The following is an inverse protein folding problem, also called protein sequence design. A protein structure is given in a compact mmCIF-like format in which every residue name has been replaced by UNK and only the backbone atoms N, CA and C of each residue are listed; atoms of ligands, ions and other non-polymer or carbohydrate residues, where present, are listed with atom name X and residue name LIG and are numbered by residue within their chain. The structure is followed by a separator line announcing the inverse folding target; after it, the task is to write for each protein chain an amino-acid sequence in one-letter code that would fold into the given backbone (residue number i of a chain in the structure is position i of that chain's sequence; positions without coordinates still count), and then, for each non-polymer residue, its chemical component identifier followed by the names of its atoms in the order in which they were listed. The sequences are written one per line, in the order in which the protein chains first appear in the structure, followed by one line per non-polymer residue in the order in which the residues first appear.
data_IF_242645083313
#
_entry.id   IF_242645083313
#
_cell.length_a   1.000
_cell.length_b   1.000
_cell.length_c   1.000
_cell.angle_alpha   90.00
_cell.angle_beta   90.00
_cell.angle_gamma   90.00
#
_symmetry.space_group_name_H-M   'P 1'
#
loop_
_entity.id
_entity.type
_entity.pdbx_description
1 polymer ?
#
# COMPACT_ATOMS: atom_id res chain seq x y z
N UNK A 1 -13.14 0.54 11.07
CA UNK A 1 -12.45 1.94 10.32
C UNK A 1 -12.93 1.70 8.95
N UNK A 2 -13.14 2.86 8.62
CA UNK A 2 -13.96 3.59 7.40
C UNK A 2 -13.11 4.18 6.88
N UNK A 3 -12.91 4.27 5.78
CA UNK A 3 -13.06 5.26 4.75
C UNK A 3 -14.07 6.37 4.50
N UNK A 4 -14.31 7.35 4.39
CA UNK A 4 -15.19 8.55 4.47
C UNK A 4 -15.59 9.14 3.24
N UNK A 5 -16.81 9.61 2.94
CA UNK A 5 -16.96 10.95 1.91
C UNK A 5 -16.97 11.94 2.98
N UNK A 6 -17.27 13.42 2.56
CA UNK A 6 -17.75 14.38 3.19
C UNK A 6 -19.05 14.20 3.67
N UNK A 7 -20.05 13.63 3.89
CA UNK A 7 -21.50 13.38 4.05
C UNK A 7 -21.16 12.11 5.53
N UNK A 8 -19.79 11.68 5.59
CA UNK A 8 -19.47 10.78 6.74
C UNK A 8 -20.04 9.24 6.04
N UNK A 9 -20.62 9.08 4.94
CA UNK A 9 -20.73 7.72 4.45
C UNK A 9 -19.30 7.22 3.63
N UNK A 10 -19.11 5.38 4.35
CA UNK A 10 -17.95 4.48 4.00
C UNK A 10 -18.36 4.41 2.19
N UNK A 11 -16.65 5.01 2.07
CA UNK A 11 -16.41 4.49 0.46
C UNK A 11 -16.57 3.79 0.05
N UNK A 12 -15.98 2.66 0.37
CA UNK A 12 -15.52 0.97 0.03
C UNK A 12 -15.58 0.35 1.29
N UNK A 13 -15.93 -0.55 1.84
CA UNK A 13 -15.82 -1.96 2.49
C UNK A 13 -14.03 -1.85 2.66
N UNK A 14 -13.78 -1.89 4.17
CA UNK A 14 -12.73 -2.38 4.28
C UNK A 14 -12.22 -3.89 3.78
N UNK A 15 -12.85 -4.39 3.84
CA UNK A 15 -12.86 -6.12 3.01
C UNK A 15 -12.24 -5.92 1.91
N UNK A 16 -12.37 -4.91 1.03
CA UNK A 16 -12.24 -4.45 -0.85
C UNK A 16 -10.54 -3.65 -0.12
N UNK A 17 -10.70 -3.01 0.59
CA UNK A 17 -9.53 -2.13 0.86
C UNK A 17 -8.18 -3.66 1.14
N UNK A 18 -8.64 -4.35 1.88
CA UNK A 18 -7.73 -5.13 2.55
C UNK A 18 -7.39 -6.55 1.77
N UNK A 19 -8.28 -6.73 0.91
CA UNK A 19 -8.02 -7.79 -0.17
C UNK A 19 -7.13 -6.98 -1.33
N UNK A 20 -7.26 -6.15 -1.41
CA UNK A 20 -6.08 -5.34 -2.87
C UNK A 20 -4.96 -5.31 -1.79
N UNK A 21 -4.91 -5.09 -0.53
CA UNK A 21 -3.11 -4.79 0.19
C UNK A 21 -2.79 -6.59 0.20
N UNK A 22 -3.49 -7.19 0.76
CA UNK A 22 -3.09 -8.73 0.45
C UNK A 22 -2.80 -9.04 -0.85
N UNK A 23 -3.73 -8.89 -0.89
CA UNK A 23 -3.10 -9.36 -3.22
C UNK A 23 -1.82 -8.91 -3.76
N UNK A 24 -1.69 -7.45 -3.70
CA UNK A 24 -0.50 -7.11 -4.03
C UNK A 24 0.68 -6.86 -3.05
N UNK A 25 0.94 -7.23 -2.20
CA UNK A 25 1.61 -6.34 -1.29
C UNK A 25 2.96 -7.89 -1.31
N UNK A 26 2.66 -9.07 -1.74
CA UNK A 26 3.66 -9.74 -2.18
C UNK A 26 3.52 -10.01 -3.84
N UNK A 27 3.11 -9.65 -4.56
CA UNK A 27 2.82 -9.67 -6.20
C UNK A 27 3.94 -9.48 -6.74
N UNK A 28 4.51 -8.38 -6.30
CA UNK A 28 6.45 -8.25 -6.54
C UNK A 28 7.50 -9.39 -6.43
N UNK A 29 6.89 -10.61 -5.62
CA UNK A 29 8.16 -11.45 -5.17
C UNK A 29 8.39 -12.24 -6.68
N UNK A 30 7.50 -12.41 -7.86
CA UNK A 30 8.17 -12.43 -8.83
C UNK A 30 9.18 -11.88 -9.29
N UNK A 31 9.61 -10.61 -9.12
CA UNK A 31 10.56 -9.66 -9.81
C UNK A 31 11.80 -9.70 -9.01
N UNK A 32 11.87 -10.31 -7.89
CA UNK A 32 12.95 -10.98 -6.55
C UNK A 32 13.58 -12.49 -6.95
N UNK A 33 12.24 -12.98 -7.67
CA UNK A 33 12.68 -14.61 -8.33
C UNK A 33 13.66 -14.53 -9.29
N UNK A 34 12.97 -13.54 -10.35
CA UNK A 34 13.22 -13.80 -11.81
C UNK A 34 13.87 -12.20 -11.74
N UNK A 35 14.63 -11.59 -12.09
CA UNK A 35 14.82 -10.30 -12.45
C UNK A 35 14.71 -9.72 -13.68
N UNK A 36 14.15 -10.84 -14.67
CA UNK A 36 14.15 -10.44 -15.79
C UNK A 36 12.39 -10.69 -16.36
N UNK A 37 11.73 -10.76 -15.21
CA UNK A 37 10.34 -10.54 -15.31
C UNK A 37 9.70 -8.91 -15.71
N UNK A 38 10.94 -8.52 -15.53
CA UNK A 38 10.51 -6.36 -15.73
C UNK A 38 10.22 -6.07 -17.45
N UNK A 39 10.91 -6.98 -17.85
CA UNK A 39 11.13 -7.05 -19.11
C UNK A 39 9.55 -7.22 -20.05
N UNK A 40 8.90 -8.08 -19.51
CA UNK A 40 7.47 -8.88 -19.42
C UNK A 40 6.85 -8.01 -19.48
N UNK A 41 7.12 -7.71 -17.96
CA UNK A 41 5.87 -6.06 -18.17
C UNK A 41 6.24 -5.01 -18.49
N UNK A 42 7.46 -5.02 -18.74
CA UNK A 42 7.36 -3.57 -19.98
C UNK A 42 6.60 -3.91 -21.17
N UNK A 43 7.15 -5.07 -21.76
CA UNK A 43 6.32 -5.47 -22.88
C UNK A 43 4.14 -5.19 -22.87
N UNK A 44 4.12 -6.07 -21.78
CA UNK A 44 2.35 -5.92 -21.35
C UNK A 44 2.16 -3.91 -21.31
N UNK A 45 3.37 -3.32 -20.50
CA UNK A 45 3.27 -1.93 -20.74
C UNK A 45 3.04 -1.28 -22.20
N UNK A 46 3.86 -1.91 -22.95
CA UNK A 46 3.86 -1.03 -24.54
C UNK A 46 2.65 -1.27 -25.12
N UNK A 47 2.32 -2.77 -24.92
CA UNK A 47 0.99 -2.92 -25.62
C UNK A 47 -0.09 -2.07 -25.09
N UNK A 48 -0.12 -1.64 -23.84
CA UNK A 48 -1.44 -0.93 -23.22
C UNK A 48 -1.34 -0.04 -24.35
N UNK A 49 0.39 1.00 -24.10
CA UNK A 49 0.41 2.35 -24.96
C UNK A 49 -0.22 2.13 -26.47
N UNK A 50 0.21 0.82 -27.00
CA UNK A 50 -0.52 0.82 -28.44
C UNK A 50 -2.01 0.48 -28.30
N UNK A 51 -2.25 0.34 -27.99
CA UNK A 51 -3.84 0.14 -27.54
C UNK A 51 -4.50 1.74 -27.15
N UNK A 52 -4.00 2.49 -26.27
CA UNK A 52 -4.27 3.58 -25.97
C UNK A 52 -4.30 4.84 -26.84
N UNK A 53 -2.97 4.24 -27.92
CA UNK A 53 -2.71 5.28 -28.97
C UNK A 53 -3.90 5.10 -30.10
N UNK A 54 -3.91 4.02 -30.55
CA UNK A 54 -4.95 3.57 -31.53
C UNK A 54 -6.86 3.68 -31.06
N UNK A 55 -6.78 3.56 -30.12
CA UNK A 55 -7.98 4.28 -29.34
C UNK A 55 -8.25 5.71 -29.31
N UNK A 56 -7.34 6.42 -29.72
CA UNK A 56 -7.43 7.69 -29.36
C UNK A 56 -7.97 8.62 -28.44
N UNK A 57 -7.64 7.81 -27.21
CA UNK A 57 -7.69 7.89 -25.80
C UNK A 57 -6.75 9.11 -25.54
N UNK A 58 -5.50 9.14 -25.59
CA UNK A 58 -3.64 9.57 -25.56
C UNK A 58 -4.15 10.86 -25.88
N UNK A 59 -5.31 11.88 -26.49
CA UNK A 59 -5.40 13.58 -27.14
C UNK A 59 -6.62 13.60 -26.38
N UNK A 60 -7.03 13.29 -25.60
CA UNK A 60 -8.78 14.02 -25.08
C UNK A 60 -8.58 13.63 -23.55
N UNK A 61 -7.90 13.21 -23.10
CA UNK A 61 -7.84 13.15 -21.29
C UNK A 61 -5.97 13.75 -20.74
N UNK A 62 -6.73 14.78 -19.77
CA UNK A 62 -5.37 15.74 -19.17
C UNK A 62 -4.60 14.89 -18.08
N UNK A 63 -5.43 13.79 -17.80
CA UNK A 63 -4.54 12.95 -16.82
C UNK A 63 -3.10 12.32 -17.15
N UNK A 64 -3.17 11.82 -18.32
CA UNK A 64 -2.39 11.48 -19.03
C UNK A 64 -1.02 12.31 -19.44
N UNK A 65 -1.11 13.27 -20.09
CA UNK A 65 -0.76 14.64 -20.33
C UNK A 65 0.36 15.37 -19.23
N UNK A 66 -0.24 15.02 -18.09
CA UNK A 66 0.10 16.08 -16.76
C UNK A 66 1.09 15.11 -15.71
N UNK A 67 1.12 13.81 -15.97
CA UNK A 67 1.88 13.10 -15.28
C UNK A 67 3.63 13.19 -15.62
N UNK A 68 4.30 13.56 -15.00
CA UNK A 68 5.81 13.61 -14.84
C UNK A 68 6.40 12.42 -15.29
N UNK A 69 6.93 11.96 -16.24
CA UNK A 69 7.24 10.82 -16.95
C UNK A 69 8.84 10.37 -15.84
N UNK A 70 8.56 10.68 -15.27
CA UNK A 70 9.56 9.75 -13.91
C UNK A 70 8.94 8.56 -13.39
N UNK A 71 8.57 7.99 -14.36
CA UNK A 71 8.80 6.59 -14.58
C UNK A 71 9.73 5.53 -14.20
N UNK A 72 10.02 4.67 -13.06
CA UNK A 72 10.69 3.76 -12.69
C UNK A 72 10.72 2.90 -14.42
N UNK A 73 11.62 3.47 -15.34
CA UNK A 73 11.15 3.00 -16.89
C UNK A 73 11.92 1.69 -16.71
N UNK A 74 12.36 1.26 -15.80
CA UNK A 74 13.21 -0.24 -15.73
C UNK A 74 12.03 -1.34 -15.36
N UNK A 75 11.09 -0.85 -14.64
CA UNK A 75 9.90 -1.91 -14.02
C UNK A 75 9.09 -1.53 -15.05
N UNK A 76 9.33 -0.66 -15.99
CA UNK A 76 7.79 -0.54 -17.18
C UNK A 76 6.68 -0.45 -16.52
N UNK A 77 6.69 0.56 -15.77
CA UNK A 77 5.37 1.40 -14.67
C UNK A 77 4.98 2.53 -16.19
N UNK A 78 4.09 2.82 -16.14
CA UNK A 78 3.14 3.83 -16.85
C UNK A 78 2.87 4.82 -16.00
N UNK A 79 1.88 4.72 -15.00
CA UNK A 79 1.39 5.42 -14.08
C UNK A 79 2.34 5.46 -12.39
N UNK A 80 2.94 6.13 -12.26
CA UNK A 80 3.79 6.63 -10.89
C UNK A 80 2.61 6.80 -9.83
N UNK A 81 2.93 5.65 -8.50
CA UNK A 81 1.99 6.10 -7.48
C UNK A 81 1.97 7.96 -6.69
N UNK A 82 0.89 8.82 -6.90
CA UNK A 82 1.20 9.89 -6.69
C UNK A 82 1.62 10.13 -5.44
N UNK A 83 2.40 11.11 -5.07
CA UNK A 83 3.04 11.37 -3.90
C UNK A 83 1.71 12.12 -3.03
N UNK A 84 1.01 12.80 -3.34
CA UNK A 84 -0.72 13.58 -3.10
C UNK A 84 -1.43 12.77 -3.30
N UNK A 85 -2.56 12.58 -2.78
CA UNK A 85 -4.35 11.87 -2.76
C UNK A 85 -5.11 13.10 -3.22
N UNK A 86 -5.26 13.28 -4.33
CA UNK A 86 -5.99 14.35 -5.07
C UNK A 86 -6.94 13.62 -5.77
N UNK A 87 -8.42 14.04 -5.45
CA UNK A 87 -9.36 13.57 -5.91
C UNK A 87 -9.63 14.68 -7.62
N UNK A 88 -10.01 13.81 -8.53
CA UNK A 88 -9.73 14.23 -9.75
C UNK A 88 -11.30 14.27 -10.41
N UNK A 89 -11.72 15.84 -10.53
CA UNK A 89 -12.71 16.70 -11.41
C UNK A 89 -11.59 15.92 -13.25
N UNK A 90 -12.71 15.74 -13.95
CA UNK A 90 -12.61 15.92 -15.69
C UNK A 90 -13.52 16.74 -15.77
N UNK A 91 -12.78 17.94 -16.16
CA UNK A 91 -12.84 18.62 -16.83
C UNK A 91 -13.99 18.23 -18.13
N UNK A 92 -15.21 18.65 -18.23
CA UNK A 92 -16.30 18.48 -19.27
C UNK A 92 -15.12 19.39 -20.86
N UNK A 93 -15.22 19.47 -21.66
CA UNK A 93 -14.68 20.23 -23.15
C UNK A 93 -14.90 21.67 -22.73
N UNK A 94 -15.77 22.08 -21.65
CA UNK A 94 -15.73 23.95 -21.50
C UNK A 94 -14.60 24.34 -20.10
N UNK A 95 -14.62 23.88 -19.55
CA UNK A 95 -13.35 23.97 -18.49
C UNK A 95 -11.75 23.93 -18.12
N UNK A 96 -11.10 24.78 -18.78
CA UNK A 96 -9.78 24.75 -19.12
C UNK A 96 -8.52 24.86 -17.99
N UNK A 97 -9.92 25.23 -16.90
CA UNK A 97 -8.43 25.46 -15.28
C UNK A 97 -9.63 24.83 -14.35
N UNK A 98 -9.16 23.57 -14.38
CA UNK A 98 -10.34 23.22 -12.72
C UNK A 98 -8.65 22.80 -12.05
N UNK A 99 -9.02 23.42 -10.68
CA UNK A 99 -7.85 23.29 -10.02
C UNK A 99 -8.39 21.93 -9.35
N UNK A 100 -6.99 21.45 -9.23
CA UNK A 100 -7.08 19.93 -8.02
C UNK A 100 -7.89 19.96 -6.83
N UNK A 101 -8.75 19.63 -6.47
CA UNK A 101 -9.71 19.66 -4.98
C UNK A 101 -8.84 18.79 -4.09
N UNK A 102 -8.06 19.40 -3.43
CA UNK A 102 -6.66 18.49 -2.34
C UNK A 102 -7.92 18.27 -1.08
N UNK A 103 -8.59 16.82 -1.43
CA UNK A 103 -9.51 16.52 -0.32
C UNK A 103 -9.00 14.94 0.49
N UNK A 104 -7.70 14.32 -0.13
CA UNK A 104 -7.10 13.76 0.91
C UNK A 104 -7.68 12.14 1.06
N UNK A 105 -7.74 11.38 2.00
CA UNK A 105 -8.70 9.96 1.89
C UNK A 105 -9.21 10.57 3.86
N UNK A 106 -9.75 10.36 3.72
CA UNK A 106 -10.44 10.84 5.35
C UNK A 106 -10.96 9.65 6.16
N UNK A 107 -10.41 9.16 7.08
CA UNK A 107 -11.50 8.21 7.73
C UNK A 107 -12.05 8.94 9.17
N UNK A 108 -13.23 7.60 9.55
CA UNK A 108 -14.26 8.11 10.59
C UNK A 108 -13.48 8.16 12.11
N UNK A 109 -12.22 7.72 12.06
CA UNK A 109 -11.50 8.20 13.25
C UNK A 109 -10.86 9.79 13.24
N UNK A 110 -10.98 10.54 12.36
CA UNK A 110 -10.74 12.02 12.52
C UNK A 110 -9.59 12.04 11.47
N UNK A 111 -8.78 11.05 11.32
CA UNK A 111 -7.58 10.73 10.41
C UNK A 111 -7.83 11.12 9.20
N UNK A 112 -6.80 12.16 8.76
CA UNK A 112 -6.78 12.57 6.98
C UNK A 112 -5.41 12.14 6.59
N UNK A 113 -5.60 11.99 6.03
CA UNK A 113 -4.07 11.86 4.69
C UNK A 113 -3.68 12.56 3.46
N UNK A 114 -2.98 13.36 3.16
CA UNK A 114 -3.21 13.96 2.13
C UNK A 114 -1.81 13.67 1.04
N UNK A 115 -0.93 12.81 1.44
CA UNK A 115 0.61 12.40 0.97
C UNK A 115 0.86 11.35 1.02
N UNK A 116 1.36 10.69 0.30
CA UNK A 116 2.51 9.59 0.94
C UNK A 116 3.15 9.63 2.33
N UNK A 117 3.89 8.50 2.66
CA UNK A 117 4.76 8.71 3.63
C UNK A 117 6.01 9.07 3.43
N UNK A 118 6.35 8.27 2.58
CA UNK A 118 7.46 8.62 1.80
C UNK A 118 7.83 9.67 0.34
N UNK A 119 8.65 10.46 0.07
CA UNK A 119 8.79 10.93 -0.34
C UNK A 119 9.19 9.55 -1.94
N UNK A 120 8.55 10.76 -3.17
CA UNK A 120 8.90 9.85 -4.47
C UNK A 120 10.18 9.22 -4.66
N UNK A 121 11.39 10.49 -4.50
CA UNK A 121 13.22 10.30 -4.65
C UNK A 121 13.39 9.58 -3.71
N UNK A 122 12.91 9.03 -2.23
CA UNK A 122 13.15 8.50 -1.45
C UNK A 122 12.39 6.64 -1.75
N UNK A 123 11.87 6.93 -2.05
CA UNK A 123 11.45 5.29 -2.55
C UNK A 123 12.03 4.80 -3.92
N UNK A 124 12.46 5.67 -4.68
CA UNK A 124 12.61 5.13 -5.98
C UNK A 124 14.86 5.46 -5.47
N UNK A 125 15.24 6.27 -4.29
CA UNK A 125 16.46 5.81 -3.84
C UNK A 125 16.56 4.16 -3.08
N UNK A 126 15.87 4.21 -2.33
CA UNK A 126 15.51 2.73 -1.52
C UNK A 126 15.28 1.41 -2.66
N UNK A 127 14.91 1.55 -3.42
CA UNK A 127 14.90 0.77 -4.80
C UNK A 127 16.15 0.21 -5.08
N UNK A 128 17.06 1.61 -5.63
CA UNK A 128 18.03 1.33 -6.00
C UNK A 128 19.23 0.75 -4.85
N UNK A 129 19.08 1.37 -3.78
CA UNK A 129 19.49 0.74 -2.69
C UNK A 129 19.32 -0.93 -2.54
N UNK A 130 18.24 -1.35 -2.56
CA UNK A 130 18.09 -2.57 -2.94
C UNK A 130 19.10 -3.47 -3.84
N UNK A 131 18.57 -2.97 -5.04
CA UNK A 131 18.98 -3.42 -5.95
C UNK A 131 21.23 -3.65 -6.47
N UNK A 132 21.32 -2.51 -5.35
CA UNK A 132 22.93 -1.94 -6.18
C UNK A 132 23.28 -2.47 -4.78
N UNK A 133 22.71 -3.25 -3.51
CA UNK A 133 23.25 -3.42 -2.21
C UNK A 133 23.97 -5.01 -2.48
N UNK A 134 25.05 -5.65 -2.36
CA UNK A 134 25.47 -7.10 -2.86
C UNK A 134 24.74 -7.80 -1.83
N UNK A 135 24.17 -7.61 -0.50
CA UNK A 135 23.68 -8.73 0.22
C UNK A 135 22.23 -8.69 -0.09
N UNK A 136 21.57 -7.80 -0.73
CA UNK A 136 20.13 -7.90 -1.38
C UNK A 136 19.77 -8.53 -2.61
N UNK A 137 20.84 -7.37 -3.75
CA UNK A 137 21.04 -7.44 -5.02
C UNK A 137 19.64 -8.29 -6.02
N UNK A 138 18.62 -7.27 -5.81
CA UNK A 138 17.58 -7.57 -6.15
C UNK A 138 16.51 -6.45 -6.12
N UNK A 139 15.30 -6.36 -6.62
CA UNK A 139 14.15 -5.25 -6.36
C UNK A 139 13.60 -5.70 -5.12
N UNK A 140 13.17 -4.71 -4.49
CA UNK A 140 12.21 -5.17 -2.98
C UNK A 140 10.89 -5.40 -3.77
N UNK A 141 10.48 -6.35 -3.04
CA UNK A 141 9.07 -7.29 -4.00
C UNK A 141 7.64 -6.37 -3.23
N UNK A 142 8.04 -5.95 -2.37
CA UNK A 142 6.78 -5.19 -2.01
C UNK A 142 6.61 -3.48 -2.09
N UNK A 143 7.71 -3.12 -2.67
CA UNK A 143 8.00 -1.81 -3.32
C UNK A 143 7.77 -2.22 -4.90
N UNK A 144 7.71 -3.41 -5.09
CA UNK A 144 7.62 -3.30 -7.23
C UNK A 144 5.79 -3.62 -6.47
N UNK A 145 5.47 -4.46 -5.79
CA UNK A 145 3.86 -4.93 -5.51
C UNK A 145 3.50 -3.15 -5.19
N UNK A 146 3.59 -2.78 -4.48
CA UNK A 146 2.84 -1.14 -4.16
C UNK A 146 2.69 -0.43 -5.93
N UNK A 147 3.55 -0.66 -6.41
CA UNK A 147 3.72 0.20 -7.35
C UNK A 147 3.04 -0.45 -8.56
N UNK A 148 2.88 -1.42 -8.70
CA UNK A 148 2.20 -2.71 -9.79
C UNK A 148 0.33 -2.36 -9.54
N UNK A 149 0.12 -2.74 -8.01
CA UNK A 149 -1.18 -2.12 -7.69
C UNK A 149 -1.56 -0.64 -8.47
N UNK A 150 -1.31 0.47 -8.56
CA UNK A 150 -1.24 1.40 -8.72
C UNK A 150 -1.48 1.06 -10.47
N UNK A 151 -0.59 1.61 -10.86
CA UNK A 151 -0.48 1.02 -12.28
C UNK A 151 -1.19 0.13 -13.12
N UNK A 152 -1.29 -1.27 -12.83
CA UNK A 152 -2.22 -2.24 -12.98
C UNK A 152 -3.73 -1.36 -13.08
N UNK A 153 -4.18 -1.28 -11.79
CA UNK A 153 -5.27 -0.14 -11.81
C UNK A 153 -5.88 0.29 -11.97
N UNK A 154 -4.93 1.49 -12.71
CA UNK A 154 -5.24 3.01 -14.00
C UNK A 154 -5.50 2.17 -14.69
N UNK A 155 -3.98 1.29 -15.42
CA UNK A 155 -4.44 0.60 -16.89
C UNK A 155 -5.97 -0.22 -17.11
N UNK A 156 -6.46 -1.10 -16.42
CA UNK A 156 -7.84 -1.58 -16.00
C UNK A 156 -8.90 -0.72 -16.46
N UNK A 157 -8.75 0.59 -15.58
CA UNK A 157 -9.51 1.37 -15.85
C UNK A 157 -9.67 1.97 -17.31
N UNK A 158 -8.51 2.70 -17.77
CA UNK A 158 -8.17 3.22 -18.89
C UNK A 158 -8.97 1.83 -20.12
N UNK A 159 -7.93 1.08 -20.35
CA UNK A 159 -8.90 0.03 -21.37
C UNK A 159 -10.25 -0.39 -20.86
N UNK A 160 -10.68 -0.39 -19.82
CA UNK A 160 -12.21 -0.08 -19.26
C UNK A 160 -13.03 1.17 -20.52
N UNK A 161 -12.60 1.90 -19.98
CA UNK A 161 -13.27 3.26 -20.75
C UNK A 161 -13.39 3.49 -22.12
N UNK A 162 -11.81 2.06 -22.69
CA UNK A 162 -11.64 2.03 -24.10
C UNK A 162 -13.25 1.34 -24.37
N UNK A 163 -13.03 0.63 -24.02
CA UNK A 163 -14.20 -0.46 -24.52
C UNK A 163 -15.64 0.28 -24.51
N UNK A 164 -16.21 1.46 -23.68
CA UNK A 164 -17.06 2.57 -23.72
C UNK A 164 -17.15 4.09 -23.88
N UNK A 165 -16.38 4.37 -24.92
CA UNK A 165 -15.83 5.54 -25.28
C UNK A 165 -16.86 7.08 -25.27
N UNK A 166 -18.05 6.09 -24.69
CA UNK A 166 -19.56 7.18 -24.66
C UNK A 166 -19.74 7.46 -23.25
N UNK A 167 -19.19 7.17 -22.58
CA UNK A 167 -18.96 6.79 -21.17
C UNK A 167 -18.91 7.84 -20.40
N UNK A 168 -19.31 8.30 -19.00
CA UNK A 168 -18.90 9.54 -18.09
C UNK A 168 -17.06 9.06 -17.66
N UNK A 169 -16.74 9.57 -18.24
CA UNK A 169 -15.00 9.28 -17.71
C UNK A 169 -14.35 9.05 -16.14
N UNK A 170 -16.03 9.82 -15.48
CA UNK A 170 -15.74 9.84 -14.27
C UNK A 170 -15.96 8.71 -13.06
N UNK A 171 -16.92 8.30 -13.78
CA UNK A 171 -18.19 7.45 -13.35
C UNK A 171 -19.05 6.71 -14.97
N UNK A 172 -18.80 5.14 -14.53
CA UNK A 172 -19.28 4.56 -15.37
C UNK A 172 -19.19 2.65 -15.24
N UNK A 173 -19.94 2.00 -16.10
CA UNK A 173 -20.36 0.57 -15.72
C UNK A 173 -19.61 -0.06 -17.25
N UNK A 174 -18.66 -1.21 -16.90
CA UNK A 174 -18.77 -1.79 -18.37
C UNK A 174 -18.71 -3.45 -17.70
N UNK A 175 -19.16 -4.35 -17.71
CA UNK A 175 -19.89 -5.38 -17.98
C UNK A 175 -20.03 -6.69 -16.48
N UNK A 176 -20.81 -5.05 -15.96
CA UNK A 176 -21.48 -5.14 -14.60
C UNK A 176 -20.53 -4.65 -13.16
N UNK A 177 -19.30 -4.27 -13.97
CA UNK A 177 -18.33 -3.51 -13.05
C UNK A 177 -18.49 -2.04 -13.26
N UNK A 178 -18.03 -1.53 -11.98
CA UNK A 178 -18.28 -0.14 -11.47
C UNK A 178 -16.78 0.43 -11.61
N UNK A 179 -16.60 1.40 -12.42
CA UNK A 179 -15.30 2.64 -12.34
C UNK A 179 -15.62 3.73 -12.12
N UNK A 180 -14.90 4.27 -11.02
CA UNK A 180 -15.26 5.75 -10.92
C UNK A 180 -13.67 6.74 -10.53
N UNK A 181 -13.33 7.73 -11.14
CA UNK A 181 -12.09 7.97 -10.79
C UNK A 181 -11.91 8.61 -9.28
N UNK A 182 -12.84 8.30 -8.70
CA UNK A 182 -13.06 8.60 -7.32
C UNK A 182 -11.88 7.47 -6.35
N UNK A 183 -11.47 6.28 -7.12
CA UNK A 183 -11.30 5.21 -6.67
C UNK A 183 -9.24 5.29 -7.02
N UNK A 184 -8.89 6.25 -8.12
CA UNK A 184 -7.66 6.71 -7.50
C UNK A 184 -6.77 6.84 -6.61
N UNK A 185 -7.09 8.11 -5.79
CA UNK A 185 -6.43 8.16 -4.60
C UNK A 185 -6.38 7.08 -3.54
N UNK A 186 -7.23 6.48 -3.65
CA UNK A 186 -7.44 5.27 -2.60
C UNK A 186 -6.57 4.29 -3.01
N UNK A 187 -6.04 3.82 -4.77
CA UNK A 187 -5.53 2.87 -4.77
C UNK A 187 -3.97 3.51 -4.57
N UNK A 188 -3.77 4.52 -4.90
CA UNK A 188 -2.94 5.28 -4.60
C UNK A 188 -2.11 5.37 -3.71
N UNK A 189 -3.10 5.24 -2.17
CA UNK A 189 -2.92 4.97 -0.83
C UNK A 189 -2.44 4.09 -0.28
N UNK A 190 -3.40 2.69 -1.10
CA UNK A 190 -3.09 1.57 -0.44
C UNK A 190 -1.60 0.70 -1.30
N UNK A 191 -1.32 1.39 -2.19
CA UNK A 191 -0.05 1.40 -3.07
C UNK A 191 0.85 1.60 -1.98
N UNK A 192 0.78 3.34 -1.47
CA UNK A 192 2.05 3.94 -0.79
C UNK A 192 1.89 2.70 0.72
N UNK A 193 1.04 2.83 1.17
CA UNK A 193 0.42 1.59 2.55
C UNK A 193 1.75 0.34 2.06
N UNK A 194 1.46 -0.01 1.23
CA UNK A 194 2.24 -1.54 0.82
C UNK A 194 3.89 -1.57 0.41
N UNK A 195 4.24 -0.19 -0.02
CA UNK A 195 5.23 0.46 -0.56
C UNK A 195 6.16 0.80 1.24
N UNK A 196 5.29 1.55 1.92
CA UNK A 196 5.99 1.99 3.01
C UNK A 196 6.30 1.16 4.01
N UNK A 197 5.56 -0.21 4.17
CA UNK A 197 5.72 -1.39 4.96
C UNK A 197 7.09 -1.89 4.80
N UNK A 198 6.87 -1.73 3.23
CA UNK A 198 8.73 -2.52 2.68
C UNK A 198 9.95 -1.38 2.75
N UNK A 199 9.89 -0.87 3.35
CA UNK A 199 10.75 0.29 3.69
C UNK A 199 11.44 0.45 4.90
N UNK A 200 12.56 -0.10 5.29
CA UNK A 200 13.05 -0.35 6.57
C UNK A 200 13.75 1.14 6.96
N UNK A 201 13.54 1.37 8.77
CA UNK A 201 14.46 2.52 8.98
C UNK A 201 15.80 1.84 9.18
N UNK A 202 17.10 2.55 9.45
CA UNK A 202 18.12 2.08 9.94
C UNK A 202 18.21 2.49 11.11
N UNK A 203 18.76 1.46 11.65
CA UNK A 203 18.87 1.38 13.68
C UNK A 203 19.83 1.09 14.13
N UNK A 204 20.90 1.13 13.35
CA UNK A 204 22.41 1.19 13.51
C UNK A 204 22.99 1.90 12.35
N UNK A 205 24.16 2.84 13.04
CA UNK A 205 25.46 3.53 12.61
C UNK A 205 25.81 2.93 10.96
N UNK A 206 26.44 1.80 10.88
CA UNK A 206 26.85 1.21 9.21
C UNK A 206 25.42 1.32 8.58
N UNK A 207 24.17 0.98 8.53
CA UNK A 207 23.16 1.09 7.80
C UNK A 207 22.80 2.86 7.84
N UNK A 208 23.06 3.59 8.90
CA UNK A 208 22.95 4.82 8.46
C UNK A 208 24.02 5.56 7.48
N UNK A 209 25.17 5.58 8.07
CA UNK A 209 26.27 5.70 6.90
C UNK A 209 25.78 5.05 5.32
N UNK A 210 25.08 3.85 5.03
CA UNK A 210 24.94 3.17 3.63
C UNK A 210 23.97 3.86 3.67
N UNK A 211 23.23 4.09 4.49
CA UNK A 211 21.32 5.07 3.34
C UNK A 211 21.45 7.10 3.40
N UNK A 212 22.87 7.39 4.13
CA UNK A 212 23.04 8.75 3.76
C UNK A 212 23.55 8.79 2.11
N UNK A 213 24.01 7.71 2.17
CA UNK A 213 25.09 7.64 0.71
C UNK A 213 24.50 7.47 -0.95
N UNK A 214 22.98 6.85 -0.11
CA UNK A 214 21.57 6.48 -1.27
C UNK A 214 20.57 7.99 -1.22
N UNK A 215 21.10 8.26 -0.09
CA UNK A 215 20.27 9.57 -0.02
C UNK A 215 18.72 9.69 0.88
N UNK A 216 18.87 8.38 1.34
CA UNK A 216 17.49 7.53 2.24
C UNK A 216 17.94 8.00 3.89
N UNK A 217 17.68 9.91 3.80
CA UNK A 217 17.88 10.38 4.80
C UNK A 217 16.46 10.57 6.02
N UNK A 218 15.55 10.60 5.04
CA UNK A 218 13.87 10.23 5.52
C UNK A 218 13.85 8.91 6.51
N UNK A 219 14.66 7.94 6.12
CA UNK A 219 14.78 6.57 6.88
C UNK A 219 15.96 6.45 7.65
N UNK A 220 15.95 7.66 8.64
CA UNK A 220 17.19 7.92 9.08
C UNK A 220 16.71 8.48 10.60
N UNK A 221 17.03 8.55 11.50
CA UNK A 221 16.70 9.89 13.07
C UNK A 221 17.63 10.51 12.35
N UNK A 222 16.85 12.05 12.91
CA UNK A 222 15.21 11.91 13.39
C UNK A 222 14.22 11.85 12.55
N UNK A 223 14.16 11.59 11.08
CA UNK A 223 12.74 11.87 10.85
C UNK A 223 12.22 10.53 10.27
N UNK A 224 13.18 9.68 10.73
CA UNK A 224 12.54 8.07 10.72
C UNK A 224 11.60 7.90 11.88
N UNK A 225 10.25 7.92 11.51
CA UNK A 225 9.06 7.56 13.17
C UNK A 225 8.52 6.47 12.99
N UNK A 226 8.33 5.82 13.95
CA UNK A 226 7.22 4.57 14.05
C UNK A 226 6.11 4.75 13.27
N UNK A 227 5.47 3.76 12.92
CA UNK A 227 4.15 3.91 12.45
C UNK A 227 2.55 4.01 13.43
N UNK A 228 2.27 5.11 13.53
CA UNK A 228 0.78 5.38 14.16
C UNK A 228 0.44 4.82 13.60
N UNK A 229 -1.15 4.43 14.50
CA UNK A 229 -2.64 4.16 14.03
C UNK A 229 -3.37 5.41 13.95
N UNK A 230 -3.16 6.54 14.49
CA UNK A 230 -4.00 7.47 14.02
C UNK A 230 -3.28 8.15 13.24
N UNK A 231 -2.37 8.11 12.38
CA UNK A 231 -1.57 8.92 11.29
C UNK A 231 -1.53 7.50 10.20
N UNK A 232 -1.39 6.79 10.13
CA UNK A 232 -1.35 5.72 8.90
C UNK A 232 -2.21 4.74 9.35
N UNK A 233 -3.81 4.57 9.30
CA UNK A 233 -4.28 3.10 9.91
C UNK A 233 -4.32 1.89 9.05
N UNK A 234 -4.13 1.93 7.72
CA UNK A 234 -4.31 0.90 7.24
C UNK A 234 -2.80 0.35 6.75
N UNK A 235 -1.45 1.35 7.05
CA UNK A 235 -0.18 1.35 7.36
C UNK A 235 0.25 0.46 8.57
N UNK A 236 -0.46 0.94 9.37
CA UNK A 236 -0.27 0.29 10.43
C UNK A 236 -1.15 -0.96 10.39
N UNK A 237 -2.05 -1.57 10.11
CA UNK A 237 -2.76 -2.79 10.82
C UNK A 237 -2.11 -3.40 9.44
N UNK A 238 -1.86 -3.23 8.43
CA UNK A 238 -0.70 -3.62 7.64
C UNK A 238 0.83 -4.79 8.44
N UNK A 239 1.17 -3.67 8.93
CA UNK A 239 2.81 -4.35 9.78
C UNK A 239 2.17 -4.96 10.74
N UNK A 240 1.17 -4.69 11.36
CA UNK A 240 1.03 -5.56 12.89
C UNK A 240 0.28 -6.72 12.19
N UNK A 241 -0.36 -7.27 11.31
CA UNK A 241 -0.96 -8.00 10.71
C UNK A 241 -0.27 -9.10 10.52
N UNK A 242 1.09 -8.63 9.43
CA UNK A 242 2.20 -8.95 8.97
C UNK A 242 3.48 -9.67 9.78
N UNK A 243 3.55 -9.14 10.59
CA UNK A 243 4.33 -9.50 12.14
C UNK A 243 3.72 -10.57 12.64
N UNK A 244 2.48 -10.14 13.07
CA UNK A 244 1.73 -11.45 14.01
C UNK A 244 1.91 -12.71 12.97
N UNK A 245 1.44 -12.73 11.97
CA UNK A 245 1.36 -13.95 11.03
C UNK A 245 0.86 -15.21 11.33
N UNK A 246 -0.21 -15.56 12.28
CA UNK A 246 -0.12 -16.05 12.87
C UNK A 246 0.25 -17.96 12.78
N UNK A 247 -0.55 -18.29 11.43
CA UNK A 247 -0.39 -19.16 10.90
C UNK A 247 1.26 -19.82 10.68
N UNK A 248 1.69 -18.71 9.98
CA UNK A 248 3.15 -19.21 10.27
C UNK A 248 4.05 -18.89 11.68
N UNK A 249 3.67 -18.36 12.50
CA UNK A 249 4.35 -18.34 14.00
C UNK A 249 3.98 -19.31 14.66
N UNK A 250 2.73 -20.02 14.23
CA UNK A 250 2.13 -21.10 14.82
C UNK A 250 2.26 -22.25 13.94
N UNK A 251 2.98 -21.95 12.68
CA UNK A 251 3.31 -23.68 11.69
C UNK A 251 4.35 -24.96 12.83
N UNK A 252 5.05 -24.82 13.71
CA UNK A 252 5.63 -25.65 14.58
C UNK A 252 4.63 -26.65 15.37
N UNK A 253 3.30 -25.96 15.39
CA UNK A 253 2.40 -26.93 16.61
C UNK A 253 1.52 -27.80 16.20
N UNK A 254 1.25 -28.52 14.48
CA UNK A 254 0.76 -29.30 14.18
C UNK A 254 -0.60 -28.91 14.63
N UNK A 255 -0.88 -27.63 14.10
CA UNK A 255 -2.59 -27.41 13.62
C UNK A 255 -2.95 -27.11 12.64
N UNK A 256 -4.09 -27.36 12.56
CA UNK A 256 -3.93 -26.88 10.86
C UNK A 256 -4.23 -24.87 10.84
N UNK A 257 -3.90 -24.47 9.58
CA UNK A 257 -3.95 -23.01 9.79
C UNK A 257 -5.44 -22.57 10.08
N UNK A 258 -6.51 -23.27 9.87
CA UNK A 258 -7.72 -22.70 10.36
C UNK A 258 -8.11 -22.91 11.91
N UNK A 259 -7.70 -24.00 12.37
CA UNK A 259 -7.52 -24.11 14.29
C UNK A 259 -6.70 -22.81 14.67
N UNK A 260 -5.92 -22.43 13.81
CA UNK A 260 -4.78 -21.41 14.05
C UNK A 260 -5.67 -20.43 14.32
N UNK A 261 -6.48 -19.70 13.26
CA UNK A 261 -7.06 -18.64 13.31
C UNK A 261 -8.75 -19.31 14.44
N UNK A 262 -9.39 -19.99 14.51
CA UNK A 262 -10.06 -20.57 15.50
C UNK A 262 -10.00 -20.14 16.56
N UNK A 263 -8.58 -20.27 17.29
CA UNK A 263 -7.74 -19.98 18.37
C UNK A 263 -7.80 -18.65 19.02
N UNK A 264 -7.59 -17.80 17.79
CA UNK A 264 -7.57 -16.19 18.59
C UNK A 264 -9.25 -15.63 18.16
N UNK A 265 -8.98 -14.85 19.22
CA UNK A 265 -10.34 -14.07 19.39
C UNK A 265 -9.69 -12.34 19.10
N UNK A 266 -10.45 -11.72 18.35
CA UNK A 266 -10.00 -10.32 18.64
C UNK A 266 -11.00 -9.66 18.24
N UNK A 267 -10.55 -8.12 19.41
CA UNK A 267 -11.43 -7.69 19.62
C UNK A 267 -10.74 -5.79 18.90
N UNK A 268 -11.53 -5.16 18.29
CA UNK A 268 -11.04 -3.78 17.56
C UNK A 268 -11.89 -2.53 18.59
N UNK A 269 -11.47 -1.59 19.05
CA UNK A 269 -12.03 -0.95 19.38
C UNK A 269 -10.89 0.46 18.63
N UNK A 270 -11.21 1.94 18.65
CA UNK A 270 -10.57 2.80 18.14
C UNK A 270 -9.07 3.51 19.01
N UNK A 271 -9.32 2.68 20.53
CA UNK A 271 -8.22 2.88 21.41
C UNK A 271 -7.30 1.41 21.80
N UNK A 272 -7.56 0.58 21.15
CA UNK A 272 -7.02 -0.92 21.58
C UNK A 272 -7.11 -1.56 20.95
N UNK A 273 -6.82 -2.87 20.14
CA UNK A 273 -6.68 -4.33 19.88
C UNK A 273 -6.74 -5.11 20.84
N UNK A 274 -7.29 -6.34 21.04
CA UNK A 274 -7.25 -6.83 21.50
C UNK A 274 -7.53 -8.70 21.40
N UNK A 275 -5.90 -8.95 21.62
CA UNK A 275 -6.27 -10.69 21.30
C UNK A 275 -6.23 -11.77 22.41
N UNK A 276 -6.86 -12.18 22.39
CA UNK A 276 -7.46 -13.83 23.71
C UNK A 276 -6.92 -15.02 22.57
N UNK A 277 -6.22 -15.48 23.49
CA UNK A 277 -6.01 -16.85 23.02
C UNK A 277 -6.34 -17.66 23.97
N UNK A 278 -6.84 -19.08 22.97
CA UNK A 278 -7.72 -20.20 23.98
C UNK A 278 -5.93 -21.31 24.39
N UNK A 279 -5.30 -20.77 23.34
CA UNK A 279 -3.93 -21.87 23.91
C UNK A 279 -2.90 -21.45 24.32
N UNK A 280 -2.34 -21.74 25.87
CA UNK A 280 -1.26 -21.31 26.20
C UNK A 280 -0.07 -21.32 25.29
N UNK A 281 -0.04 -22.50 24.23
CA UNK A 281 1.14 -22.57 23.74
C UNK A 281 1.34 -21.69 22.42
N UNK A 282 0.24 -21.31 21.78
CA UNK A 282 -0.17 -20.41 20.69
C UNK A 282 0.23 -18.88 21.35
N UNK A 283 -0.34 -18.26 22.57
CA UNK A 283 0.09 -17.67 23.31
C UNK A 283 1.24 -17.22 23.17
N UNK A 284 1.83 -18.15 24.13
CA UNK A 284 3.45 -17.95 24.20
C UNK A 284 3.95 -17.62 22.91
N UNK A 285 3.99 -18.65 21.95
CA UNK A 285 4.34 -18.07 20.39
C UNK A 285 3.98 -16.48 19.81
N UNK A 286 2.86 -16.10 20.23
CA UNK A 286 2.94 -14.62 19.72
C UNK A 286 3.31 -13.58 20.57
N UNK A 287 4.02 -13.73 21.84
CA UNK A 287 4.60 -13.09 22.68
C UNK A 287 5.57 -12.81 22.08
N UNK A 288 6.01 -13.56 21.76
CA UNK A 288 7.89 -13.57 20.77
C UNK A 288 7.97 -12.77 19.59
N UNK A 289 6.82 -12.92 19.49
CA UNK A 289 6.76 -11.72 17.71
C UNK A 289 6.14 -10.06 18.46
N UNK A 290 5.28 -10.37 19.58
CA UNK A 290 5.13 -8.79 19.43
C UNK A 290 6.12 -7.87 20.35
N UNK A 291 6.78 -8.67 21.08
CA UNK A 291 8.17 -7.82 21.06
C UNK A 291 8.93 -6.67 20.13
N UNK A 292 8.87 -7.43 19.13
CA UNK A 292 9.17 -6.51 17.95
C UNK A 292 8.47 -5.83 17.71
N UNK A 293 7.37 -5.39 17.86
CA UNK A 293 6.17 -4.54 17.10
C UNK A 293 6.99 -3.25 17.57
N UNK A 294 7.57 -2.72 19.16
CA UNK A 294 8.12 -1.36 19.34
C UNK A 294 9.53 -0.79 18.29
N UNK A 295 9.45 -1.74 17.76
CA UNK A 295 11.04 -1.47 16.86
C UNK A 295 10.64 -0.37 15.85
N UNK A 296 9.11 -0.51 15.05
CA UNK A 296 8.53 0.16 14.06
C UNK A 296 7.21 0.82 13.82
N UNK A 297 6.58 0.17 14.76
CA UNK A 297 5.33 0.57 15.24
C UNK A 297 4.99 1.49 17.19
N UNK A 298 4.55 2.63 16.57
CA UNK A 298 4.41 3.23 17.88
C UNK A 298 3.06 2.62 18.40
N UNK A 299 3.13 1.58 19.19
CA UNK A 299 1.86 1.27 20.69
C UNK A 299 2.60 0.64 22.03
N UNK A 300 1.84 0.77 22.48
CA UNK A 300 1.78 0.32 24.13
C UNK A 300 1.20 -0.88 24.18
N UNK A 301 1.56 -2.37 24.79
CA UNK A 301 1.18 -3.31 24.97
C UNK A 301 1.25 -4.23 26.50
N UNK A 302 0.22 -4.59 26.75
CA UNK A 302 -0.26 -4.64 28.08
C UNK A 302 -0.68 -6.18 27.77
N UNK A 303 -0.13 -7.22 28.47
CA UNK A 303 0.10 -8.80 28.92
C UNK A 303 -0.02 -9.45 29.85
N UNK A 304 -1.78 -10.23 29.82
CA UNK A 304 -2.47 -10.35 30.89
C UNK A 304 -2.03 -11.84 30.38
N UNK A 305 -1.07 -13.02 31.33
CA UNK A 305 -1.16 -14.18 31.06
C UNK A 305 -1.65 -15.17 31.87
N UNK A 306 -2.31 -14.95 32.81
CA UNK A 306 -3.67 -15.62 33.60
C UNK A 306 -4.64 -15.92 32.62
N UNK A 307 -4.73 -15.14 31.65
CA UNK A 307 -6.14 -15.38 30.93
C UNK A 307 -5.47 -14.72 29.04
N UNK A 308 -4.21 -15.13 28.32
CA UNK A 308 -3.93 -15.36 27.32
C UNK A 308 -4.18 -14.29 27.10
N UNK A 309 -4.00 -13.03 27.42
CA UNK A 309 -4.77 -11.61 26.40
C UNK A 309 -3.51 -11.07 26.44
N UNK A 310 -2.85 -10.77 25.30
CA UNK A 310 -2.36 -9.46 25.17
C UNK A 310 -3.73 -8.04 23.84
N UNK A 311 -3.24 -7.15 24.97
CA UNK A 311 -4.13 -5.88 24.66
C UNK A 311 -2.77 -4.87 24.05
N UNK A 312 -3.23 -4.17 22.58
CA UNK A 312 -2.26 -3.52 21.82
C UNK A 312 -2.99 -2.33 22.25
N UNK A 313 -2.34 -1.05 22.67
CA UNK A 313 -3.05 0.29 22.98
C UNK A 313 -2.45 0.79 21.46
N UNK A 314 -3.37 1.56 20.46
CA UNK A 314 -3.20 2.43 19.87
C UNK A 314 -3.29 4.37 19.40
#
# INVERSE_FOLDING_TARGET
MKIIDNDQNEIFEFSYLWFLVSLFHDMGYIQEKDWTYKFDYRKKSKDFEKIMKENKIYYNHSFYKRMPFTAYYDLGITFPVPSRYVRYHTPTVRTKYEIPYYNGISFNNGTTIKKSMYTCGTIFNYLEYCKMNPDINHYDHGIVGGLWLYDILIKNYYLSFSRNKSANFSDFYVDNLHFSTSQFPIFAYLADCIISHNMWLATDDSTIEKYEKYGLKQLTLPYAQPIQFNRNPILFILALADTLEPIKTCSDLDISPLDVLNNIECEFNYKQIILSFKSNNMFNKMIGKINGLNNWLDVNIKICENQNIISIIL
#
